data_IF_187476397361
#
_entry.id   IF_187476397361
#
_cell.length_a   1.000
_cell.length_b   1.000
_cell.length_c   1.000
_cell.angle_alpha   90.00
_cell.angle_beta   90.00
_cell.angle_gamma   90.00
#
_symmetry.space_group_name_H-M   'P 1'
#
loop_
_entity.id
_entity.type
_entity.pdbx_description
1 polymer ?
#
# COMPACT_ATOMS: atom_id res chain seq x y z
N UNK A 1 -5.82 -7.14 -0.48
CA UNK A 1 -5.79 -6.62 0.61
C UNK A 1 -6.70 -5.15 0.47
N UNK A 2 -7.27 -4.90 1.59
CA UNK A 2 -7.67 -3.30 1.40
C UNK A 2 -7.25 -2.61 2.83
N UNK A 3 -6.51 -1.36 3.01
CA UNK A 3 -6.18 -0.67 4.13
C UNK A 3 -7.34 0.25 4.44
N UNK A 4 -7.73 0.03 4.85
CA UNK A 4 -8.95 1.22 5.31
C UNK A 4 -8.10 2.26 6.06
N UNK A 5 -6.98 1.78 6.45
CA UNK A 5 -6.26 3.04 7.59
C UNK A 5 -4.87 3.30 6.88
N UNK A 6 -4.24 4.24 6.88
CA UNK A 6 -2.83 4.41 6.72
C UNK A 6 -2.05 3.81 7.34
N UNK A 7 -1.23 2.88 6.71
CA UNK A 7 -0.16 2.33 7.60
C UNK A 7 0.78 3.12 8.27
N UNK A 8 1.17 2.82 9.14
CA UNK A 8 1.69 3.85 10.08
C UNK A 8 3.40 3.75 9.81
N UNK A 9 3.94 2.19 9.18
CA UNK A 9 5.30 2.60 7.91
C UNK A 9 5.21 1.89 7.07
N UNK A 10 6.21 1.74 6.21
CA UNK A 10 5.72 1.18 4.68
C UNK A 10 6.24 -0.56 4.98
N UNK A 11 6.82 -0.78 5.61
CA UNK A 11 7.02 -2.25 6.41
C UNK A 11 5.78 -3.27 6.51
N UNK A 12 4.57 -2.10 7.66
CA UNK A 12 3.80 -2.83 7.87
C UNK A 12 2.72 -2.58 6.44
N UNK A 13 2.53 -1.61 5.53
CA UNK A 13 2.21 -1.87 4.13
C UNK A 13 2.43 -2.96 3.36
N UNK A 14 3.96 -3.75 3.01
CA UNK A 14 4.24 -4.27 2.73
C UNK A 14 4.13 -5.27 3.22
N UNK A 15 4.35 -5.76 4.63
CA UNK A 15 3.99 -7.07 4.96
C UNK A 15 2.29 -7.81 5.49
N UNK A 16 1.72 -6.91 5.34
CA UNK A 16 -0.07 -6.99 5.01
C UNK A 16 -0.19 -7.10 3.52
N UNK A 17 0.34 -6.15 2.35
CA UNK A 17 -0.34 -6.29 1.38
C UNK A 17 0.57 -7.82 0.67
N UNK A 18 1.60 -8.10 0.86
CA UNK A 18 2.19 -9.55 0.96
C UNK A 18 1.81 -10.62 1.07
N UNK A 19 -0.16 -10.33 1.39
CA UNK A 19 -1.26 -11.70 1.75
C UNK A 19 -1.86 -11.46 0.81
N UNK A 20 -1.67 -10.68 -0.90
CA UNK A 20 -1.81 -11.15 -1.77
C UNK A 20 -1.33 -11.66 -2.85
N UNK A 21 -1.79 -12.11 -4.39
CA UNK A 21 -0.85 -12.48 -5.46
C UNK A 21 -0.20 -14.34 -5.08
N UNK A 22 -1.35 -15.31 -4.63
CA UNK A 22 -0.52 -16.51 -4.54
C UNK A 22 -1.21 -17.07 -6.33
N UNK A 23 0.14 -18.39 -6.43
CA UNK A 23 -0.16 -19.36 -7.32
C UNK A 23 0.19 -18.45 -8.43
N UNK A 24 1.14 -18.24 -8.70
CA UNK A 24 1.41 -17.09 -9.73
C UNK A 24 0.62 -15.87 -10.27
N UNK A 25 -0.64 -15.90 -9.68
CA UNK A 25 -1.58 -14.90 -9.94
C UNK A 25 -1.16 -13.62 -9.62
N UNK A 26 -1.31 -12.45 -10.25
CA UNK A 26 -1.11 -10.94 -9.49
C UNK A 26 -2.09 -10.83 -7.98
N UNK A 27 -1.71 -10.09 -7.60
CA UNK A 27 -2.28 -9.76 -6.22
C UNK A 27 -2.83 -7.97 -6.30
N UNK A 28 -3.41 -7.24 -5.80
CA UNK A 28 -4.26 -5.84 -5.68
C UNK A 28 -3.94 -6.02 -4.40
N UNK A 29 -3.33 -4.43 -4.07
CA UNK A 29 -3.84 -4.03 -2.74
C UNK A 29 -4.24 -2.82 -2.68
N UNK A 30 -5.41 -2.26 -1.80
CA UNK A 30 -5.85 -1.03 -2.50
C UNK A 30 -5.96 0.41 -0.77
N UNK A 31 -5.07 0.95 -1.18
CA UNK A 31 -5.26 1.82 0.21
C UNK A 31 -6.21 2.84 0.12
N UNK A 32 -6.89 3.28 1.42
CA UNK A 32 -7.61 4.04 1.72
C UNK A 32 -6.96 5.18 2.33
N UNK A 33 -7.21 6.68 1.92
CA UNK A 33 -6.46 8.07 2.35
C UNK A 33 -7.38 9.09 2.46
N UNK A 34 -6.75 9.98 3.34
CA UNK A 34 -7.51 11.32 3.40
C UNK A 34 -6.73 12.36 2.63
N UNK A 35 -7.56 13.60 2.24
CA UNK A 35 -6.18 14.41 1.53
C UNK A 35 -4.95 14.92 2.61
N UNK A 36 -5.30 15.09 3.72
CA UNK A 36 -3.92 15.34 5.01
C UNK A 36 -2.96 14.24 4.65
N UNK A 37 -3.23 13.43 4.19
CA UNK A 37 -2.34 11.40 4.38
C UNK A 37 -1.24 11.70 2.93
N UNK A 38 -2.20 12.59 2.09
CA UNK A 38 -1.03 12.27 0.82
C UNK A 38 0.52 12.28 0.71
N UNK A 39 0.84 12.62 1.79
CA UNK A 39 2.92 13.19 2.18
C UNK A 39 2.89 11.56 2.73
N UNK A 40 2.05 11.28 3.11
CA UNK A 40 2.46 9.38 3.67
C UNK A 40 2.49 8.71 2.71
N UNK A 41 1.12 8.65 1.75
CA UNK A 41 1.37 7.76 0.54
C UNK A 41 2.77 8.09 -0.38
N UNK A 42 3.11 8.67 -0.71
CA UNK A 42 4.36 9.62 -1.32
C UNK A 42 5.63 8.56 -0.52
N UNK A 43 5.78 8.92 0.59
CA UNK A 43 6.70 8.19 1.35
C UNK A 43 6.43 6.80 1.08
N UNK A 44 5.70 6.12 1.44
CA UNK A 44 5.40 4.54 0.99
C UNK A 44 5.38 4.49 0.06
N UNK A 45 5.23 4.85 -1.97
CA UNK A 45 5.43 4.98 -2.98
C UNK A 45 7.03 4.87 -2.83
N UNK A 46 7.43 5.62 -2.17
CA UNK A 46 9.15 6.43 -2.23
C UNK A 46 10.10 4.82 -1.59
N UNK A 47 9.32 4.22 -0.55
CA UNK A 47 10.19 2.94 0.14
C UNK A 47 10.12 2.11 -0.13
N UNK A 48 8.82 1.78 -0.56
CA UNK A 48 8.34 0.70 -1.54
C UNK A 48 8.67 0.50 -3.80
N UNK A 49 8.93 1.23 -3.67
CA UNK A 49 9.12 1.51 -4.95
C UNK A 49 8.02 1.50 -6.35
N UNK A 50 6.59 1.87 -5.50
CA UNK A 50 5.57 1.67 -6.15
C UNK A 50 4.82 2.75 -6.98
N UNK A 51 3.98 2.81 -7.53
CA UNK A 51 3.22 3.79 -7.41
C UNK A 51 1.83 3.36 -7.76
N UNK A 52 1.03 4.35 -6.79
CA UNK A 52 -0.78 3.71 -6.69
C UNK A 52 -1.11 4.58 -7.92
N UNK A 53 -2.45 3.79 -8.39
CA UNK A 53 -3.21 4.36 -9.26
C UNK A 53 -4.49 5.05 -8.92
N UNK A 54 -4.86 5.92 -8.49
CA UNK A 54 -5.77 6.67 -8.41
C UNK A 54 -7.39 6.27 -9.25
#
# INVERSE_FOLDING_TARGET
>A
VIHYEMPSTSEIFVHRSGRTGRAGKKGSAILMYTEQQTRAVRVIERDVGCKFNE
#
